data_IF_449354309476
#
_entry.id   IF_449354309476
#
_cell.length_a   1.000
_cell.length_b   1.000
_cell.length_c   1.000
_cell.angle_alpha   90.00
_cell.angle_beta   90.00
_cell.angle_gamma   90.00
#
_symmetry.space_group_name_H-M   'P 1'
#
loop_
_entity.id
_entity.type
_entity.pdbx_description
1 polymer ?
#
# COMPACT_ATOMS: atom_id res chain seq x y z
N UNK A 1 12.94 31.87 -12.82
CA UNK A 1 12.03 31.03 -11.75
C UNK A 1 10.47 31.24 -11.99
N UNK A 2 10.40 29.48 -12.14
CA UNK A 2 8.97 29.80 -12.39
C UNK A 2 8.07 29.11 -11.01
N UNK A 3 6.68 29.89 -11.51
CA UNK A 3 6.39 29.81 -10.31
C UNK A 3 5.42 28.66 -10.22
N UNK A 4 6.18 27.24 -9.55
CA UNK A 4 4.81 26.32 -9.05
C UNK A 4 3.69 26.30 -9.10
N UNK A 5 2.83 26.57 -9.82
CA UNK A 5 1.62 26.59 -10.45
C UNK A 5 1.25 24.93 -9.64
N UNK A 6 0.52 24.49 -8.65
CA UNK A 6 0.45 23.79 -8.16
C UNK A 6 -0.19 22.51 -8.89
N UNK A 7 0.39 22.13 -10.09
CA UNK A 7 0.50 21.26 -11.15
C UNK A 7 1.62 20.21 -11.32
N UNK A 8 1.99 19.53 -10.43
CA UNK A 8 3.35 18.68 -11.04
C UNK A 8 3.47 17.99 -12.45
N UNK A 9 2.49 17.42 -12.97
CA UNK A 9 3.11 16.95 -14.55
C UNK A 9 3.20 18.36 -15.17
N UNK A 10 2.67 19.39 -14.80
CA UNK A 10 3.28 20.92 -15.88
C UNK A 10 4.45 21.35 -15.41
N UNK A 11 4.85 21.19 -14.11
CA UNK A 11 6.42 21.58 -14.06
C UNK A 11 7.29 20.23 -14.35
N UNK A 12 6.76 18.94 -14.18
CA UNK A 12 8.35 18.03 -14.72
C UNK A 12 7.97 18.01 -16.24
N UNK A 13 6.80 17.91 -17.47
CA UNK A 13 6.73 18.52 -18.71
C UNK A 13 7.64 19.83 -18.92
N UNK A 14 7.54 21.18 -18.17
CA UNK A 14 8.34 21.94 -18.39
C UNK A 14 10.13 21.68 -18.74
N UNK A 15 10.03 21.14 -17.26
CA UNK A 15 11.77 20.24 -17.59
C UNK A 15 11.65 19.26 -18.49
N UNK A 16 10.65 18.13 -18.88
CA UNK A 16 11.29 17.42 -19.92
C UNK A 16 11.80 18.47 -21.53
N UNK A 17 10.77 19.91 -21.49
CA UNK A 17 10.79 20.56 -22.55
C UNK A 17 12.43 21.25 -22.71
N UNK A 18 12.88 21.47 -21.63
CA UNK A 18 14.18 21.91 -21.40
C UNK A 18 15.15 20.53 -21.54
N UNK A 19 15.28 19.47 -22.00
CA UNK A 19 16.10 18.52 -21.73
C UNK A 19 16.53 18.63 -23.51
N UNK A 20 18.22 18.39 -23.81
CA UNK A 20 18.57 18.22 -24.89
C UNK A 20 18.57 17.19 -25.26
N UNK A 21 18.24 16.12 -24.78
CA UNK A 21 18.00 14.46 -25.50
C UNK A 21 16.46 13.86 -25.59
N UNK A 22 16.64 13.17 -26.02
CA UNK A 22 15.56 12.80 -26.15
C UNK A 22 14.83 11.90 -25.38
N UNK A 23 15.94 10.05 -25.04
CA UNK A 23 15.87 9.76 -23.68
C UNK A 23 15.49 10.63 -22.29
N UNK A 24 14.87 10.56 -21.35
CA UNK A 24 15.08 11.37 -20.26
C UNK A 24 15.05 10.20 -18.98
N UNK A 25 15.71 10.10 -17.91
CA UNK A 25 16.14 9.72 -16.67
C UNK A 25 15.44 10.61 -15.82
N UNK A 26 14.45 10.37 -15.01
CA UNK A 26 14.15 11.30 -13.80
C UNK A 26 14.01 10.96 -12.75
N UNK A 27 14.88 11.60 -11.90
CA UNK A 27 15.43 11.23 -10.73
C UNK A 27 14.62 12.55 -9.39
N UNK A 28 14.51 12.24 -8.65
CA UNK A 28 13.79 13.60 -7.47
C UNK A 28 14.63 13.73 -6.92
N UNK A 29 14.57 14.84 -6.09
CA UNK A 29 15.66 15.37 -5.37
C UNK A 29 16.20 14.97 -3.88
N UNK A 30 15.45 13.77 -3.35
CA UNK A 30 15.47 13.08 -2.24
C UNK A 30 15.82 11.84 -2.70
N UNK A 31 15.78 11.32 -3.73
CA UNK A 31 16.82 10.25 -4.15
C UNK A 31 18.05 10.13 -4.69
N UNK A 32 18.63 8.97 -4.08
CA UNK A 32 20.03 8.82 -4.60
C UNK A 32 20.42 7.89 -5.07
N UNK A 33 21.38 8.08 -6.34
CA UNK A 33 21.95 6.87 -7.09
C UNK A 33 22.84 5.51 -6.12
N UNK A 34 22.27 4.72 -6.02
CA UNK A 34 23.28 3.87 -5.56
C UNK A 34 24.19 3.07 -6.20
N UNK A 35 23.36 2.56 -7.52
CA UNK A 35 24.02 1.48 -8.48
C UNK A 35 23.44 1.44 -9.76
N UNK A 36 24.53 1.73 -11.06
CA UNK A 36 23.75 1.81 -12.23
C UNK A 36 24.64 1.05 -13.50
N UNK A 37 24.04 -0.03 -14.24
CA UNK A 37 25.46 -0.34 -15.34
C UNK A 37 24.28 0.65 -16.52
N UNK A 38 25.14 1.27 -17.24
CA UNK A 38 24.70 2.55 -18.04
C UNK A 38 25.29 1.98 -19.37
N UNK A 39 26.20 0.91 -19.89
CA UNK A 39 26.29 0.22 -21.02
C UNK A 39 24.93 -0.69 -21.54
N UNK A 40 24.52 -1.42 -20.12
CA UNK A 40 23.14 -2.41 -20.43
C UNK A 40 21.75 -1.50 -20.45
N UNK A 41 21.43 -0.02 -20.10
CA UNK A 41 20.47 0.83 -20.45
C UNK A 41 20.32 1.27 -21.52
N UNK A 42 21.67 1.75 -21.82
CA UNK A 42 22.12 2.10 -23.51
C UNK A 42 21.43 1.26 -24.45
N UNK A 43 22.13 -0.34 -23.80
CA UNK A 43 21.45 -1.15 -24.76
C UNK A 43 19.70 -1.81 -25.36
N UNK A 44 19.29 -1.67 -23.81
CA UNK A 44 17.49 -1.29 -23.49
C UNK A 44 17.06 -0.50 -24.27
N UNK A 45 17.85 1.06 -24.39
CA UNK A 45 17.06 2.16 -24.98
C UNK A 45 16.87 2.30 -26.48
N UNK A 46 17.87 1.33 -27.01
CA UNK A 46 17.71 1.12 -28.64
C UNK A 46 16.71 -0.09 -28.94
N UNK A 47 17.00 -1.21 -27.66
CA UNK A 47 15.79 -2.33 -28.40
C UNK A 47 14.62 -1.90 -27.96
N UNK A 48 14.12 -1.13 -27.17
CA UNK A 48 12.89 -0.72 -26.87
C UNK A 48 12.25 0.62 -26.62
N UNK A 49 12.95 1.20 -27.64
CA UNK A 49 12.64 3.11 -27.73
C UNK A 49 11.74 3.75 -27.33
N UNK A 50 10.62 2.85 -27.76
CA UNK A 50 8.72 3.10 -27.11
C UNK A 50 8.46 2.69 -25.99
N UNK A 51 9.57 2.32 -25.11
CA UNK A 51 8.24 1.61 -24.19
C UNK A 51 9.47 2.66 -22.65
N UNK A 52 8.82 1.94 -21.36
CA UNK A 52 8.88 3.21 -20.23
C UNK A 52 10.05 2.08 -19.36
N UNK A 53 11.52 2.42 -18.91
CA UNK A 53 11.97 1.39 -18.04
C UNK A 53 12.07 1.85 -16.84
N UNK A 54 11.74 0.92 -15.89
CA UNK A 54 11.17 0.89 -14.60
C UNK A 54 12.50 0.34 -13.59
N UNK A 55 13.02 1.31 -13.18
CA UNK A 55 13.96 1.32 -12.21
C UNK A 55 13.25 0.92 -10.47
N UNK A 56 14.62 -0.16 -9.51
CA UNK A 56 14.27 -0.15 -8.81
C UNK A 56 14.54 0.76 -7.41
N UNK A 57 13.42 0.99 -6.72
CA UNK A 57 13.58 2.22 -5.55
C UNK A 57 13.53 1.71 -4.21
N UNK A 58 14.67 2.05 -3.44
CA UNK A 58 14.87 1.47 -1.89
C UNK A 58 14.22 2.84 -0.78
N UNK A 59 12.87 2.36 -0.61
CA UNK A 59 12.84 2.83 0.21
C UNK A 59 12.78 2.91 1.93
N UNK A 60 13.25 3.47 2.59
CA UNK A 60 13.69 3.52 3.74
C UNK A 60 12.20 4.10 4.65
N UNK A 61 12.28 3.24 6.08
CA UNK A 61 11.15 3.83 7.08
C UNK A 61 11.29 3.14 7.95
N UNK A 62 10.88 4.17 9.50
CA UNK A 62 11.03 3.61 10.62
C UNK A 62 9.25 2.65 11.16
N UNK A 63 10.15 0.83 11.56
CA UNK A 63 8.74 0.05 11.80
C UNK A 63 9.18 0.06 13.42
N UNK A 64 8.62 0.53 13.99
CA UNK A 64 8.97 0.02 15.46
C UNK A 64 10.02 0.41 16.20
N UNK A 65 11.36 1.64 15.63
CA UNK A 65 12.37 2.15 15.97
C UNK A 65 13.63 1.47 15.25
N UNK A 66 13.39 0.68 14.45
CA UNK A 66 13.94 -0.30 13.40
C UNK A 66 13.88 0.66 11.89
N UNK A 67 14.82 1.12 11.41
CA UNK A 67 15.02 1.12 9.88
C UNK A 67 15.14 0.16 9.13
N UNK A 68 14.02 -0.07 8.39
CA UNK A 68 13.22 -1.04 7.38
C UNK A 68 13.69 -0.21 5.49
N UNK A 69 13.71 -1.44 4.79
CA UNK A 69 13.79 -1.01 3.80
C UNK A 69 12.52 -1.42 2.71
N UNK A 70 11.87 -1.28 1.67
CA UNK A 70 10.85 -2.10 0.93
C UNK A 70 11.22 -1.68 -0.35
N UNK A 71 11.23 -2.21 -1.65
CA UNK A 71 11.22 -1.74 -2.63
C UNK A 71 10.27 -2.07 -3.41
N UNK A 72 10.40 -1.07 -4.94
CA UNK A 72 9.17 -0.48 -5.43
C UNK A 72 9.88 -0.29 -6.82
N UNK A 73 9.08 -0.83 -7.97
CA UNK A 73 9.35 -0.34 -9.40
C UNK A 73 9.01 0.90 -9.61
N UNK A 74 9.73 2.03 -10.02
CA UNK A 74 8.99 3.12 -10.66
C UNK A 74 9.58 3.87 -12.13
N UNK A 75 8.72 4.07 -12.57
CA UNK A 75 8.70 4.52 -14.11
C UNK A 75 9.63 5.56 -13.88
N UNK A 76 10.84 5.78 -14.84
CA UNK A 76 11.83 7.09 -14.51
C UNK A 76 12.19 6.95 -15.65
N UNK A 77 12.64 5.94 -16.59
CA UNK A 77 13.01 6.45 -18.21
C UNK A 77 12.31 6.29 -19.00
N UNK A 78 12.06 7.05 -20.01
CA UNK A 78 11.45 7.06 -21.16
C UNK A 78 11.81 8.17 -22.30
N UNK A 79 11.34 7.95 -23.80
CA UNK A 79 11.53 8.85 -24.72
C UNK A 79 10.21 10.06 -24.62
N UNK A 80 10.82 11.35 -24.31
CA UNK A 80 9.64 12.58 -24.51
C UNK A 80 9.38 12.44 -25.68
N UNK A 81 9.69 12.02 -26.32
CA UNK A 81 9.03 11.82 -28.10
C UNK A 81 7.50 11.17 -28.06
N UNK A 82 7.21 10.09 -27.50
CA UNK A 82 6.37 9.01 -27.39
C UNK A 82 5.62 9.19 -25.81
N UNK A 83 6.32 9.81 -24.73
CA UNK A 83 5.87 10.26 -23.31
C UNK A 83 5.70 11.43 -23.10
N UNK A 84 4.96 11.65 -21.92
CA UNK A 84 4.59 12.95 -21.46
C UNK A 84 3.89 12.58 -19.85
N UNK A 85 4.67 13.58 -19.11
CA UNK A 85 3.70 13.55 -17.47
C UNK A 85 1.96 14.20 -17.57
N UNK A 86 0.88 13.12 -17.35
CA UNK A 86 -0.32 13.41 -17.14
C UNK A 86 -0.98 13.62 -15.54
N UNK A 87 -1.61 14.58 -15.08
CA UNK A 87 -2.15 14.43 -14.01
C UNK A 87 -1.65 15.49 -12.87
N UNK A 88 -2.70 16.35 -12.03
CA UNK A 88 -2.29 17.16 -10.98
C UNK A 88 -0.98 16.97 -10.48
N UNK A 89 -1.63 15.91 -9.70
CA UNK A 89 -0.60 15.55 -8.48
C UNK A 89 -0.32 13.63 -8.81
N UNK A 90 -0.01 13.15 -8.45
CA UNK A 90 0.55 11.57 -8.90
C UNK A 90 0.49 11.58 -10.29
N UNK A 91 1.41 12.45 -10.85
CA UNK A 91 1.38 12.37 -11.86
C UNK A 91 2.46 11.22 -12.96
N UNK A 92 1.68 10.55 -14.01
CA UNK A 92 1.91 9.19 -14.72
C UNK A 92 2.60 9.76 -15.69
N UNK A 93 3.60 8.84 -16.17
CA UNK A 93 4.03 9.44 -17.44
C UNK A 93 2.86 8.18 -18.05
N UNK A 94 2.52 8.86 -19.30
CA UNK A 94 1.54 8.76 -20.32
C UNK A 94 2.14 8.47 -21.81
N UNK A 95 1.52 8.11 -22.85
CA UNK A 95 1.61 8.09 -24.03
C UNK A 95 1.12 9.03 -25.17
N UNK A 96 1.79 9.41 -25.86
CA UNK A 96 1.28 10.91 -26.38
C UNK A 96 0.00 10.63 -27.60
N UNK A 97 0.32 9.26 -28.38
CA UNK A 97 -0.60 8.88 -29.02
C UNK A 97 -1.07 7.22 -28.58
N UNK A 98 -2.74 7.04 -29.14
CA UNK A 98 -3.20 6.08 -28.45
C UNK A 98 -2.04 4.49 -28.86
N UNK A 99 -1.14 4.14 -28.07
CA UNK A 99 -0.59 3.19 -28.17
C UNK A 99 -0.45 2.37 -26.90
N UNK A 100 -0.39 0.50 -27.20
CA UNK A 100 -0.22 0.06 -25.46
C UNK A 100 1.19 0.26 -24.82
N UNK A 101 0.57 0.76 -23.71
CA UNK A 101 1.23 1.15 -22.59
C UNK A 101 2.42 -0.07 -22.56
N UNK A 102 3.55 -0.43 -22.66
CA UNK A 102 4.95 -1.48 -22.16
C UNK A 102 5.73 -1.09 -21.27
N UNK A 103 6.49 -1.95 -20.29
CA UNK A 103 7.50 -1.73 -19.75
C UNK A 103 8.66 -2.27 -19.87
N UNK A 104 9.83 -1.67 -19.39
CA UNK A 104 10.98 -2.82 -19.12
C UNK A 104 11.66 -2.85 -18.01
N UNK A 105 12.67 -3.81 -16.97
CA UNK A 105 13.00 -3.17 -16.09
C UNK A 105 14.39 -2.59 -16.30
N UNK A 106 15.37 -2.27 -15.94
CA UNK A 106 16.35 -1.16 -16.24
C UNK A 106 17.17 -1.92 -14.78
N UNK A 107 18.85 -1.88 -14.92
CA UNK A 107 19.67 -1.73 -13.85
C UNK A 107 20.18 -0.72 -13.68
N UNK A 108 19.29 0.24 -12.46
CA UNK A 108 19.27 1.19 -11.88
C UNK A 108 18.83 0.97 -10.75
N UNK A 109 19.32 1.19 -9.06
CA UNK A 109 18.75 1.42 -8.07
C UNK A 109 18.62 3.09 -7.72
N UNK A 110 17.87 3.69 -6.90
CA UNK A 110 17.68 4.68 -6.17
C UNK A 110 17.64 4.19 -4.48
N UNK A 111 17.99 4.95 -3.41
CA UNK A 111 18.09 5.26 -2.26
C UNK A 111 16.98 6.37 -2.15
N UNK A 112 15.72 5.96 -1.48
CA UNK A 112 14.98 7.20 -1.52
C UNK A 112 14.00 7.16 -0.01
N UNK A 113 14.39 8.33 0.96
CA UNK A 113 14.28 8.68 2.63
C UNK A 113 13.99 9.78 2.96
N UNK A 114 12.90 9.67 1.88
CA UNK A 114 11.56 10.97 1.74
C UNK A 114 10.54 10.33 2.71
N UNK A 115 10.51 9.51 3.30
CA UNK A 115 9.47 8.82 4.41
C UNK A 115 9.89 9.52 6.00
N UNK A 116 10.91 10.02 6.33
CA UNK A 116 10.89 10.74 7.88
C UNK A 116 10.53 11.87 8.16
N UNK A 117 9.68 12.13 7.71
CA UNK A 117 8.54 13.80 8.05
C UNK A 117 7.92 13.36 9.44
N UNK A 118 7.85 14.07 10.42
CA UNK A 118 7.31 14.51 11.38
C UNK A 118 5.71 14.35 10.91
N UNK A 119 4.76 14.46 11.61
CA UNK A 119 3.45 14.04 11.64
C UNK A 119 2.83 15.18 11.02
N UNK A 120 3.53 16.19 11.94
CA UNK A 120 3.01 17.62 10.87
C UNK A 120 3.32 17.70 9.69
N UNK A 121 4.06 17.29 9.09
CA UNK A 121 4.71 17.49 7.42
C UNK A 121 4.16 16.40 6.88
N UNK A 122 3.72 15.23 7.21
CA UNK A 122 2.40 14.61 7.28
C UNK A 122 1.56 15.09 7.31
N UNK A 123 0.79 15.62 7.83
CA UNK A 123 -0.14 15.96 7.80
C UNK A 123 -0.70 17.77 6.59
N UNK A 124 0.25 18.03 6.34
CA UNK A 124 0.64 19.29 5.47
C UNK A 124 0.39 18.58 4.12
N UNK A 125 1.30 17.62 4.07
CA UNK A 125 1.74 16.86 2.43
C UNK A 125 0.06 16.18 2.36
N UNK A 126 -0.58 15.88 3.39
CA UNK A 126 -1.73 14.94 2.69
C UNK A 126 -2.87 15.83 2.70
N UNK A 127 -3.01 17.02 3.02
CA UNK A 127 -3.83 18.28 3.10
C UNK A 127 -3.46 19.10 1.57
N UNK A 128 -2.36 19.43 0.95
CA UNK A 128 -2.14 19.74 0.10
C UNK A 128 -2.30 18.40 -1.11
N UNK A 129 -2.74 17.16 -0.59
CA UNK A 129 -2.76 16.58 -1.89
C UNK A 129 -3.98 16.47 -1.88
N UNK A 130 -4.81 16.39 -0.92
CA UNK A 130 -6.44 16.71 -0.79
C UNK A 130 -7.12 17.63 -1.66
N UNK A 131 -6.38 18.63 -1.48
CA UNK A 131 -6.70 20.05 -2.12
C UNK A 131 -6.69 20.00 -3.82
N UNK A 132 -5.15 19.46 -3.88
CA UNK A 132 -4.98 19.40 -5.61
C UNK A 132 -5.38 18.50 -6.14
N UNK A 133 -6.08 17.04 -5.62
CA UNK A 133 -7.07 15.98 -5.82
C UNK A 133 -8.43 16.44 -6.41
N UNK A 134 -9.03 17.26 -5.07
CA UNK A 134 -9.75 17.97 -5.23
C UNK A 134 -10.58 18.94 -6.67
N UNK A 135 -9.43 19.51 -7.02
CA UNK A 135 -9.31 20.27 -8.07
C UNK A 135 -8.99 19.14 -9.53
N UNK A 136 -8.15 18.10 -9.12
CA UNK A 136 -8.64 17.19 -10.26
C UNK A 136 -10.04 16.55 -10.26
N UNK A 137 -10.37 15.74 -9.08
CA UNK A 137 -11.75 15.52 -9.59
C UNK A 137 -12.86 16.76 -10.83
N UNK A 138 -12.71 17.70 -9.50
CA UNK A 138 -13.55 18.59 -10.46
C UNK A 138 -13.81 18.83 -12.26
N UNK A 139 -12.61 18.41 -12.46
CA UNK A 139 -12.34 18.34 -13.93
C UNK A 139 -12.45 16.82 -14.57
N UNK A 140 -11.87 16.14 -14.12
CA UNK A 140 -12.22 14.56 -14.21
C UNK A 140 -12.91 13.64 -12.90
N UNK A 141 -14.73 13.72 -13.28
CA UNK A 141 -14.94 13.74 -12.05
C UNK A 141 -15.23 12.10 -12.18
N UNK A 142 -15.03 11.44 -13.52
CA UNK A 142 -15.34 9.79 -13.97
C UNK A 142 -14.04 9.06 -13.54
N UNK A 143 -13.08 9.67 -13.14
CA UNK A 143 -11.61 9.01 -13.01
C UNK A 143 -11.72 8.22 -11.18
N UNK A 144 -11.95 6.84 -11.20
CA UNK A 144 -11.83 6.00 -10.33
C UNK A 144 -10.31 6.24 -9.37
N UNK A 145 -9.04 6.58 -9.86
CA UNK A 145 -8.13 6.89 -9.65
C UNK A 145 -8.05 7.80 -8.94
N UNK A 146 -8.45 9.37 -9.21
CA UNK A 146 -8.23 10.39 -8.42
C UNK A 146 -9.28 9.84 -6.83
N UNK A 147 -10.26 9.17 -6.94
CA UNK A 147 -10.76 8.65 -5.90
C UNK A 147 -9.75 7.77 -4.96
N UNK A 148 -9.56 6.74 -5.54
CA UNK A 148 -8.79 6.01 -4.80
C UNK A 148 -7.51 7.26 -4.02
N UNK A 149 -6.61 8.15 -5.06
CA UNK A 149 -5.65 9.07 -4.33
C UNK A 149 -6.07 9.93 -2.64
N UNK A 150 -7.44 10.27 -3.46
CA UNK A 150 -8.27 10.81 -2.42
C UNK A 150 -8.49 10.15 -0.92
N UNK A 151 -8.97 9.07 -1.12
CA UNK A 151 -9.07 8.05 0.13
C UNK A 151 -7.94 7.56 0.82
N UNK A 152 -6.90 7.64 0.11
CA UNK A 152 -5.07 7.07 0.73
C UNK A 152 -5.16 8.97 1.39
N UNK A 153 -5.39 9.84 1.09
CA UNK A 153 -4.97 10.89 0.87
C UNK A 153 -5.41 11.07 3.10
N UNK A 154 -6.30 11.00 2.63
CA UNK A 154 -7.74 10.63 3.86
C UNK A 154 -6.71 10.07 5.20
N UNK A 155 -6.75 8.86 4.59
CA UNK A 155 -6.02 7.30 5.59
C UNK A 155 -5.24 8.04 6.24
N UNK A 156 -3.87 8.94 5.49
CA UNK A 156 -2.53 9.48 5.50
C UNK A 156 -2.94 10.58 6.91
N UNK A 157 -4.32 11.19 7.18
CA UNK A 157 -4.52 12.10 8.42
C UNK A 157 -5.82 11.37 9.20
N UNK A 158 -5.83 9.86 9.40
CA UNK A 158 -6.71 9.07 10.06
C UNK A 158 -8.21 9.69 10.27
N UNK A 159 -8.48 10.08 9.13
CA UNK A 159 -10.26 11.12 8.65
C UNK A 159 -10.69 9.16 7.65
N UNK A 160 -10.97 8.52 8.90
CA UNK A 160 -11.53 7.24 8.11
C UNK A 160 -13.18 7.34 7.44
N UNK A 161 -13.43 8.47 7.92
CA UNK A 161 -14.43 8.91 7.02
C UNK A 161 -15.10 9.90 6.15
N UNK A 162 -13.80 10.19 5.87
CA UNK A 162 -13.93 10.86 4.53
C UNK A 162 -12.89 9.46 3.27
N UNK A 163 -11.92 8.98 4.10
CA UNK A 163 -11.53 7.85 3.26
C UNK A 163 -12.72 6.92 2.91
N UNK A 164 -13.54 6.33 3.62
CA UNK A 164 -14.34 5.38 3.36
C UNK A 164 -15.09 5.79 2.29
N UNK A 165 -15.54 7.24 2.29
CA UNK A 165 -16.71 7.97 1.47
C UNK A 165 -15.98 7.84 0.23
N UNK A 166 -15.09 8.23 -0.27
CA UNK A 166 -14.06 8.40 -1.50
C UNK A 166 -13.72 7.22 -2.06
N UNK A 167 -12.73 5.97 -1.30
CA UNK A 167 -13.09 4.45 -1.28
C UNK A 167 -14.24 3.77 -1.99
N UNK A 168 -15.38 4.22 -1.50
CA UNK A 168 -16.54 4.04 -1.68
C UNK A 168 -17.17 4.30 -3.34
N UNK A 169 -16.73 5.61 -3.26
CA UNK A 169 -17.23 6.16 -4.62
C UNK A 169 -16.20 6.13 -5.64
N UNK A 170 -15.15 5.78 -6.00
CA UNK A 170 -13.87 5.04 -6.48
C UNK A 170 -14.48 3.45 -6.94
N UNK A 171 -14.97 2.87 -6.04
CA UNK A 171 -15.32 1.01 -6.35
C UNK A 171 -16.59 1.17 -6.71
N UNK A 172 -17.20 2.55 -7.03
CA UNK A 172 -18.50 2.46 -7.95
C UNK A 172 -18.80 2.29 -9.32
N UNK A 173 -17.27 2.98 -9.77
CA UNK A 173 -16.55 2.47 -11.21
C UNK A 173 -16.74 1.10 -11.67
N UNK A 174 -16.79 0.79 -13.02
CA UNK A 174 -16.27 0.17 -13.68
C UNK A 174 -14.74 -0.27 -13.52
N UNK A 175 -14.41 -0.54 -12.27
CA UNK A 175 -12.76 -1.45 -12.40
C UNK A 175 -12.56 -2.39 -12.57
N UNK A 176 -11.29 -2.38 -12.95
CA UNK A 176 -10.40 -3.77 -13.22
C UNK A 176 -10.02 -4.30 -12.16
N UNK A 177 -10.32 -5.35 -11.38
CA UNK A 177 -10.07 -6.34 -10.11
C UNK A 177 -8.46 -6.50 -9.90
N UNK A 178 -8.03 -6.83 -10.94
CA UNK A 178 -6.30 -6.91 -11.13
C UNK A 178 -5.40 -5.90 -10.95
N UNK A 179 -6.25 -5.06 -11.37
CA UNK A 179 -5.32 -3.33 -10.83
C UNK A 179 -5.10 -3.37 -9.93
N UNK A 180 -3.50 -3.19 -9.18
CA UNK A 180 -3.14 -2.55 -8.36
C UNK A 180 -3.62 -1.67 -7.37
N UNK A 181 -4.03 -0.45 -7.54
CA UNK A 181 -5.01 0.63 -7.37
C UNK A 181 -6.54 -0.05 -6.83
N UNK A 182 -6.88 -0.72 -7.43
CA UNK A 182 -7.84 -0.84 -7.01
C UNK A 182 -8.11 -2.24 -5.95
N UNK A 183 -7.31 -2.75 -6.11
CA UNK A 183 -6.73 -3.79 -4.70
C UNK A 183 -6.14 -3.05 -3.40
N UNK A 184 -5.67 -2.12 -3.42
CA UNK A 184 -5.09 -1.17 -2.39
C UNK A 184 -6.57 -0.35 -2.22
N UNK A 185 -7.38 -0.23 -2.63
CA UNK A 185 -8.62 0.70 -3.17
C UNK A 185 -9.82 0.03 -2.06
N UNK A 186 -10.15 -1.64 -2.19
CA UNK A 186 -10.87 -2.51 -1.50
C UNK A 186 -10.15 -2.55 0.07
N UNK A 187 -9.02 -2.80 0.26
CA UNK A 187 -8.30 -3.27 1.28
C UNK A 187 -8.39 -1.97 2.39
N UNK A 188 -7.88 -0.65 1.65
CA UNK A 188 -8.48 0.41 1.97
C UNK A 188 -9.74 0.56 2.56
N UNK A 189 -10.95 0.71 1.50
CA UNK A 189 -11.62 0.38 2.35
C UNK A 189 -12.71 -0.39 3.40
N UNK A 190 -12.31 -1.54 3.69
CA UNK A 190 -12.54 -2.39 4.32
C UNK A 190 -11.91 -1.97 5.83
N UNK A 191 -10.60 -1.60 5.77
CA UNK A 191 -10.06 -1.09 6.83
C UNK A 191 -10.97 0.29 7.33
N UNK A 192 -11.03 1.04 6.72
CA UNK A 192 -11.87 2.37 7.05
C UNK A 192 -13.22 1.94 7.72
N UNK A 193 -14.03 1.36 6.90
CA UNK A 193 -15.29 0.61 7.94
C UNK A 193 -14.72 -0.35 8.91
N UNK A 194 -13.91 -0.90 9.55
CA UNK A 194 -13.71 -1.52 11.05
C UNK A 194 -13.34 -0.48 11.64
N UNK A 195 -12.76 0.53 11.21
CA UNK A 195 -11.85 2.07 12.22
C UNK A 195 -13.54 2.71 12.96
N UNK A 196 -14.56 3.02 11.74
CA UNK A 196 -15.79 3.49 11.80
C UNK A 196 -16.49 2.25 12.53
N UNK A 197 -16.04 1.07 12.99
CA UNK A 197 -16.77 0.03 13.61
C UNK A 197 -18.14 0.16 12.80
N UNK A 198 -18.26 -0.08 11.74
CA UNK A 198 -19.20 -0.45 10.44
C UNK A 198 -18.96 -2.06 9.96
N UNK A 199 -18.62 -2.53 11.20
CA UNK A 199 -18.53 -4.25 10.87
C UNK A 199 -19.47 -4.96 9.58
N UNK A 200 -20.85 -4.93 10.03
CA UNK A 200 -22.02 -5.22 9.45
C UNK A 200 -21.79 -5.03 7.69
N UNK A 201 -21.74 -3.34 7.92
CA UNK A 201 -21.41 -3.62 6.08
C UNK A 201 -19.87 -3.80 5.50
N UNK A 202 -18.60 -3.86 6.36
CA UNK A 202 -17.67 -4.79 5.64
C UNK A 202 -17.83 -5.98 5.35
N UNK A 203 -18.82 -6.67 6.01
CA UNK A 203 -19.22 -8.31 5.17
C UNK A 203 -19.54 -8.28 3.85
N UNK A 204 -19.92 -6.98 3.69
CA UNK A 204 -20.27 -6.83 1.66
C UNK A 204 -19.25 -7.24 1.36
N UNK A 205 -17.43 -7.33 1.68
CA UNK A 205 -16.40 -7.55 0.82
C UNK A 205 -16.40 -8.84 0.23
N UNK A 206 -17.33 -9.87 1.04
CA UNK A 206 -17.61 -11.35 0.49
C UNK A 206 -18.33 -11.38 -0.24
N UNK A 207 -18.47 -10.44 -1.42
CA UNK A 207 -19.31 -10.15 -2.83
C UNK A 207 -18.14 -10.43 -3.66
N UNK A 208 -17.10 -9.84 -3.48
CA UNK A 208 -16.35 -9.91 -4.05
C UNK A 208 -15.44 -10.77 -3.61
N UNK A 209 -15.48 -11.67 -3.32
CA UNK A 209 -13.85 -12.62 -2.53
C UNK A 209 -13.43 -13.01 -3.58
N UNK A 210 -14.26 -13.55 -4.46
CA UNK A 210 -13.28 -14.47 -5.81
C UNK A 210 -12.16 -13.71 -6.52
N UNK A 211 -12.56 -12.53 -6.42
CA UNK A 211 -11.39 -11.23 -7.29
C UNK A 211 -10.10 -11.02 -6.51
N UNK A 212 -10.45 -11.08 -5.16
CA UNK A 212 -9.29 -10.81 -4.32
C UNK A 212 -8.55 -11.38 -3.41
N UNK A 213 -9.28 -12.89 -3.42
CA UNK A 213 -8.56 -13.81 -2.93
C UNK A 213 -7.25 -14.15 -3.49
N UNK A 214 -6.44 -14.17 -3.90
CA UNK A 214 -5.26 -14.18 -4.46
C UNK A 214 -4.14 -13.34 -3.76
N UNK A 215 -5.05 -12.16 -2.82
CA UNK A 215 -3.87 -11.21 -1.64
C UNK A 215 -4.11 -11.71 -0.32
N UNK A 216 -2.74 -12.00 0.16
CA UNK A 216 -2.85 -12.10 1.60
C UNK A 216 -2.92 -10.84 2.65
N UNK A 217 -3.43 -9.75 1.62
CA UNK A 217 -3.62 -8.49 2.54
C UNK A 217 -5.38 -8.85 2.80
N UNK A 218 -5.85 -9.17 1.42
CA UNK A 218 -7.47 -9.11 1.44
C UNK A 218 -8.12 -10.30 2.31
N UNK A 219 -7.38 -11.09 2.02
CA UNK A 219 -7.85 -12.53 2.97
C UNK A 219 -7.83 -12.21 4.58
N UNK A 220 -6.32 -11.48 4.90
CA UNK A 220 -6.63 -11.29 6.09
C UNK A 220 -7.22 -10.09 6.69
N UNK A 221 -7.31 -9.03 5.65
CA UNK A 221 -8.93 -8.14 6.23
C UNK A 221 -10.15 -8.94 6.23
N UNK A 222 -10.14 -9.78 5.44
CA UNK A 222 -11.82 -10.39 5.68
C UNK A 222 -11.74 -11.42 6.92
N UNK A 223 -10.64 -11.89 7.34
CA UNK A 223 -10.70 -12.78 8.61
C UNK A 223 -10.85 -11.63 10.17
N UNK A 224 -9.62 -10.25 9.81
CA UNK A 224 -10.75 -9.42 10.59
C UNK A 224 -11.82 -8.68 10.67
N UNK A 225 -12.59 -8.87 9.62
CA UNK A 225 -14.27 -8.81 9.43
C UNK A 225 -14.93 -9.63 9.84
N UNK A 226 -14.68 -10.80 9.68
CA UNK A 226 -15.17 -12.16 10.60
C UNK A 226 -15.17 -12.09 11.83
N UNK A 227 -13.92 -12.26 12.39
CA UNK A 227 -13.71 -11.77 13.89
C UNK A 227 -14.72 -10.76 14.16
N UNK A 228 -14.44 -9.20 13.78
CA UNK A 228 -15.38 -8.35 14.32
C UNK A 228 -16.82 -8.27 14.24
N UNK A 229 -17.32 -9.59 13.30
CA UNK A 229 -18.77 -9.85 13.03
C UNK A 229 -18.97 -10.98 13.78
N UNK A 230 -17.83 -11.89 15.07
CA UNK A 230 -18.46 -13.00 15.34
C UNK A 230 -18.44 -14.28 15.03
N UNK A 231 -18.31 -14.55 13.88
CA UNK A 231 -18.04 -15.48 12.61
C UNK A 231 -16.47 -16.00 12.78
N UNK A 232 -16.05 -16.50 14.04
CA UNK A 232 -14.74 -16.86 14.27
C UNK A 232 -14.35 -18.08 13.65
N UNK A 233 -15.32 -19.31 13.27
CA UNK A 233 -14.41 -20.06 12.58
C UNK A 233 -13.98 -20.02 11.48
N UNK A 234 -15.07 -18.64 10.04
CA UNK A 234 -14.51 -18.20 9.21
C UNK A 234 -13.26 -17.29 9.38
N UNK A 235 -13.31 -16.40 10.38
CA UNK A 235 -12.00 -15.63 10.77
C UNK A 235 -10.93 -17.00 10.58
N UNK A 236 -11.00 -17.59 11.70
CA UNK A 236 -10.22 -18.56 11.67
C UNK A 236 -9.26 -19.59 10.04
N UNK A 237 -10.45 -20.17 9.47
CA UNK A 237 -9.90 -20.28 8.15
C UNK A 237 -9.03 -19.16 7.03
N UNK A 238 -9.83 -18.16 7.18
CA UNK A 238 -9.08 -16.47 6.24
C UNK A 238 -7.64 -16.51 7.06
N UNK A 239 -7.75 -16.32 8.67
CA UNK A 239 -6.15 -16.03 9.22
C UNK A 239 -5.20 -17.33 8.69
N UNK A 240 -5.59 -18.42 8.85
CA UNK A 240 -4.78 -19.41 8.51
C UNK A 240 -4.20 -19.07 6.88
N UNK A 241 -5.44 -19.44 5.94
CA UNK A 241 -5.17 -19.30 4.61
C UNK A 241 -3.92 -17.77 4.63
N UNK A 242 -4.08 -16.39 5.02
CA UNK A 242 -3.52 -15.44 5.11
C UNK A 242 -1.83 -16.05 5.29
N UNK A 243 -1.62 -16.83 6.39
CA UNK A 243 -0.14 -17.28 6.53
C UNK A 243 0.18 -18.24 5.36
N UNK A 244 -0.37 -18.48 4.66
CA UNK A 244 -0.21 -19.39 3.93
C UNK A 244 0.85 -19.07 1.76
N UNK A 245 0.63 -17.23 2.58
CA UNK A 245 1.09 -16.70 1.07
C UNK A 245 2.62 -16.54 1.70
N UNK A 246 3.24 -16.07 0.25
CA UNK A 246 4.84 -15.71 0.20
C UNK A 246 4.79 -14.36 1.01
N UNK A 247 4.46 -13.42 0.16
CA UNK A 247 4.23 -12.05 0.05
C UNK A 247 2.75 -11.01 0.28
N UNK A 248 2.79 -10.10 0.93
CA UNK A 248 2.28 -9.07 1.36
C UNK A 248 2.47 -7.70 1.32
N UNK A 249 1.71 -6.86 0.53
CA UNK A 249 1.95 -5.28 0.47
C UNK A 249 1.65 -4.74 1.98
N UNK A 250 0.93 -5.06 2.95
CA UNK A 250 0.56 -4.59 4.40
C UNK A 250 1.60 -5.44 5.32
N UNK A 251 2.59 -5.01 5.66
CA UNK A 251 3.22 -5.42 6.48
C UNK A 251 2.93 -5.90 7.65
N UNK A 252 2.98 -7.92 7.56
CA UNK A 252 2.25 -8.67 8.46
C UNK A 252 1.30 -9.38 8.38
N UNK A 253 0.34 -8.91 7.56
CA UNK A 253 -0.88 -9.60 6.85
C UNK A 253 -0.76 -11.12 6.13
N UNK A 254 0.49 -11.65 6.11
CA UNK A 254 0.68 -12.66 6.06
C UNK A 254 1.74 -13.59 6.93
N UNK A 255 1.80 -13.15 8.50
CA UNK A 255 2.42 -13.76 9.35
C UNK A 255 2.26 -13.45 10.72
N UNK A 256 2.52 -12.01 11.28
CA UNK A 256 1.99 -11.99 13.00
C UNK A 256 0.56 -11.54 13.19
N UNK A 257 0.28 -10.43 12.09
CA UNK A 257 -1.65 -10.05 12.36
C UNK A 257 -2.41 -11.48 12.14
N UNK A 258 -2.14 -12.49 11.00
CA UNK A 258 -3.12 -13.72 10.93
C UNK A 258 -2.55 -14.47 12.52
N UNK A 259 -1.66 -14.91 12.72
CA UNK A 259 -1.22 -15.31 13.92
C UNK A 259 -1.81 -15.62 15.56
N UNK A 260 -1.68 -13.99 15.20
CA UNK A 260 -2.04 -13.12 16.87
C UNK A 260 -3.83 -13.47 16.46
N UNK A 261 -4.13 -13.35 15.57
CA UNK A 261 -5.98 -13.11 15.94
C UNK A 261 -6.12 -14.82 15.64
N UNK A 262 -5.41 -15.58 15.25
CA UNK A 262 -5.66 -17.12 15.56
C UNK A 262 -5.62 -17.60 17.04
N UNK A 263 -4.16 -17.08 17.78
CA UNK A 263 -3.94 -17.01 19.33
C UNK A 263 -5.49 -16.17 20.05
N UNK A 264 -5.39 -15.17 19.14
CA UNK A 264 -7.07 -14.44 20.23
C UNK A 264 -7.68 -15.49 20.06
N UNK A 265 -8.23 -15.79 19.06
CA UNK A 265 -9.51 -16.82 18.72
C UNK A 265 -9.84 -18.15 19.59
N UNK A 266 -8.73 -18.71 19.57
CA UNK A 266 -8.14 -19.98 20.58
C UNK A 266 -8.28 -19.45 21.75
N UNK A 267 -8.14 -18.52 22.56
CA UNK A 267 -8.01 -18.11 23.76
C UNK A 267 -9.36 -17.86 23.99
N UNK A 268 -10.14 -17.52 23.59
CA UNK A 268 -11.80 -16.64 23.52
C UNK A 268 -12.42 -17.97 23.51
N UNK A 269 -11.82 -19.42 23.27
CA UNK A 269 -12.26 -20.95 23.23
C UNK A 269 -11.63 -21.21 23.84
N UNK A 270 -11.24 -20.68 25.03
CA UNK A 270 -10.51 -21.63 25.96
C UNK A 270 -9.70 -22.74 26.29
N UNK A 271 -9.20 -22.48 24.70
CA UNK A 271 -7.59 -23.54 24.02
C UNK A 271 -6.18 -23.11 24.18
N UNK A 272 -5.70 -22.38 25.21
CA UNK A 272 -4.78 -21.67 25.89
C UNK A 272 -3.62 -21.95 25.73
N UNK A 273 -3.63 -23.25 25.32
CA UNK A 273 -1.90 -23.94 24.74
C UNK A 273 -2.23 -23.62 23.67
N UNK A 274 -3.16 -23.85 22.31
CA UNK A 274 -2.84 -23.06 21.34
C UNK A 274 -2.96 -21.78 20.96
N UNK A 275 -3.73 -21.07 21.65
CA UNK A 275 -3.28 -19.20 21.92
C UNK A 275 -1.81 -18.89 22.20
N UNK A 276 -0.90 -20.34 23.09
CA UNK A 276 0.26 -19.78 22.85
C UNK A 276 1.01 -19.89 22.03
N UNK A 277 1.12 -21.34 21.36
CA UNK A 277 1.83 -21.98 20.20
C UNK A 277 1.45 -20.47 18.85
N UNK A 278 0.25 -19.67 18.59
CA UNK A 278 0.19 -18.99 17.72
C UNK A 278 0.91 -17.49 18.04
N UNK A 279 0.35 -17.57 19.28
CA UNK A 279 1.22 -16.04 19.68
C UNK A 279 2.75 -16.35 19.66
N UNK A 280 3.31 -17.41 19.94
CA UNK A 280 4.98 -17.24 20.02
C UNK A 280 5.22 -17.12 18.04
N UNK A 281 4.63 -17.93 17.21
CA UNK A 281 4.88 -17.45 15.70
C UNK A 281 4.84 -16.12 15.36
N UNK A 282 4.49 -15.00 16.21
CA UNK A 282 4.35 -13.90 16.26
C UNK A 282 6.18 -12.77 16.70
N UNK A 283 6.66 -13.87 16.71
CA UNK A 283 8.02 -13.41 16.73
C UNK A 283 7.74 -12.25 18.28
N UNK A 284 8.45 -10.77 17.79
CA UNK A 284 8.76 -9.95 18.87
C UNK A 284 7.34 -8.99 18.74
N UNK A 285 6.47 -9.36 18.14
CA UNK A 285 4.73 -8.57 18.09
C UNK A 285 4.72 -8.43 19.49
N UNK A 286 4.68 -6.64 19.85
CA UNK A 286 4.26 -6.26 21.48
C UNK A 286 3.42 -7.05 22.12
N UNK A 287 2.32 -6.99 21.28
CA UNK A 287 0.88 -7.84 21.54
C UNK A 287 1.07 -8.95 21.95
N UNK A 288 1.31 -9.82 21.32
CA UNK A 288 1.33 -11.28 21.26
C UNK A 288 2.73 -11.43 22.96
N UNK A 289 3.52 -10.46 22.47
CA UNK A 289 4.50 -11.03 24.19
C UNK A 289 3.95 -10.58 25.39
N UNK A 290 3.22 -9.38 25.53
CA UNK A 290 2.19 -9.42 26.37
C UNK A 290 1.40 -10.71 26.66
N UNK A 291 0.49 -11.20 25.87
CA UNK A 291 -0.36 -12.06 25.96
C UNK A 291 0.24 -13.29 26.63
N UNK A 292 1.14 -13.99 26.03
CA UNK A 292 2.53 -15.34 25.99
C UNK A 292 2.60 -15.11 28.00
N UNK A 293 3.02 -13.54 28.22
CA UNK A 293 3.04 -12.92 29.50
C UNK A 293 2.14 -13.24 30.32
N UNK A 294 1.04 -13.30 29.89
CA UNK A 294 -0.37 -12.91 30.93
C UNK A 294 -0.59 -14.61 31.39
N UNK A 295 -0.87 -15.42 30.08
CA UNK A 295 -1.41 -16.58 29.91
C UNK A 295 -0.26 -17.47 30.60
N UNK A 296 1.05 -17.03 30.47
CA UNK A 296 2.11 -18.18 31.83
C UNK A 296 1.82 -18.06 33.35
N UNK A 297 1.99 -16.65 33.15
CA UNK A 297 1.67 -16.15 34.71
C UNK A 297 0.38 -17.01 35.19
N UNK A 298 -0.88 -16.88 34.77
CA UNK A 298 -1.92 -17.64 35.17
C UNK A 298 -1.71 -18.70 34.91
N UNK A 299 -0.81 -19.93 34.16
CA UNK A 299 -0.69 -21.24 34.29
C UNK A 299 0.33 -21.47 35.63
N UNK A 300 1.21 -20.30 36.27
CA UNK A 300 2.16 -20.78 37.26
C UNK A 300 1.51 -20.13 38.24
N UNK A 301 0.32 -19.30 38.12
CA UNK A 301 -0.45 -19.29 39.52
C UNK A 301 -1.64 -20.94 40.13
N UNK A 302 -2.20 -20.82 38.88
CA UNK A 302 -2.78 -22.44 38.80
C UNK A 302 -2.14 -23.60 39.38
N UNK A 303 -0.65 -23.83 39.03
CA UNK A 303 -0.53 -24.78 39.34
C UNK A 303 0.52 -24.68 40.47
N UNK A 304 0.59 -23.67 41.39
CA UNK A 304 1.26 -23.03 42.76
C UNK A 304 -0.38 -22.74 43.71
N UNK A 305 -1.71 -23.18 43.10
CA UNK A 305 -2.32 -22.92 44.11
C UNK A 305 -2.44 -23.82 45.12
N UNK A 306 -2.68 -24.15 46.34
CA UNK A 306 -2.75 -24.96 47.47
C UNK A 306 -4.11 -25.24 47.26
N UNK A 307 -4.42 -26.72 47.23
CA UNK A 307 -5.88 -27.74 47.76
C UNK A 307 -6.39 -27.44 48.31
#
# INVERSE_FOLDING_TARGET
HSTCTNHFAAARNYSLAKASHDFILVIDCDEILIDIDIEKISALIREYPEQIGLLERQNHYELNGTDSVYTDLVERLFSRRYFHYSGIIHEQVVPKAVQKRSTYQIPLILDHRGYNGSEEELYKKAQRNIELLQIDLMNHPDNPYTYFQLGQSYNMIHDDKNACLYYEKGLRFDVDPSAEYVQMMVIGYGYALLHLNRHEDALGLAGVYDAFDSSADFVCLMGLIYLRNSQYMKALLEFLKATTFQTAHVTGANSFIPSYNIGLINEMMGEKDMALIHYRKCGDFPMALERIRELENERAAFVNAPE
#
